data_IF_825159784306
#
_entry.id   IF_825159784306
#
_cell.length_a   1.000
_cell.length_b   1.000
_cell.length_c   1.000
_cell.angle_alpha   90.00
_cell.angle_beta   90.00
_cell.angle_gamma   90.00
#
_symmetry.space_group_name_H-M   'P 1'
#
loop_
_entity.id
_entity.type
_entity.pdbx_description
1 polymer ?
#
# COMPACT_ATOMS: atom_id res chain seq x y z
N UNK A 1 21.37 -27.23 49.27
CA UNK A 1 21.66 -26.24 48.08
C UNK A 1 20.71 -26.47 46.85
N UNK A 2 19.34 -24.62 46.83
CA UNK A 2 18.32 -24.63 46.42
C UNK A 2 18.57 -24.24 44.98
N UNK A 3 18.26 -25.08 44.09
CA UNK A 3 18.04 -24.75 42.73
C UNK A 3 16.82 -24.20 42.13
N UNK A 4 16.70 -22.95 42.43
CA UNK A 4 15.12 -22.22 41.52
C UNK A 4 15.49 -22.57 40.12
N UNK A 5 14.20 -23.44 40.12
CA UNK A 5 13.82 -23.73 38.38
C UNK A 5 13.21 -22.36 37.96
N UNK A 6 13.53 -21.43 37.58
CA UNK A 6 13.08 -20.41 36.48
C UNK A 6 11.81 -20.81 35.39
N UNK A 7 10.95 -21.19 35.84
CA UNK A 7 9.68 -21.25 34.84
C UNK A 7 9.55 -20.43 34.03
N UNK A 8 10.29 -20.11 33.08
CA UNK A 8 9.74 -19.02 31.82
C UNK A 8 8.52 -19.36 31.36
N UNK A 9 7.34 -18.79 32.02
CA UNK A 9 6.12 -19.24 31.19
C UNK A 9 5.68 -18.47 30.52
N UNK A 10 5.84 -18.46 28.92
CA UNK A 10 5.36 -17.61 27.97
C UNK A 10 4.29 -17.97 27.79
N UNK A 11 3.58 -16.81 28.34
CA UNK A 11 2.56 -16.21 28.54
C UNK A 11 1.72 -15.86 27.02
N UNK A 12 0.73 -17.31 26.69
CA UNK A 12 0.18 -17.24 25.50
C UNK A 12 -0.82 -16.08 25.26
N UNK A 13 -0.10 -14.80 24.91
CA UNK A 13 -1.20 -13.62 25.02
C UNK A 13 -2.19 -14.55 23.87
N UNK A 14 -3.42 -13.89 24.51
CA UNK A 14 -5.02 -14.44 23.89
C UNK A 14 -5.16 -13.59 22.86
N UNK A 15 -5.26 -13.50 21.83
CA UNK A 15 -5.21 -12.44 20.59
C UNK A 15 -6.62 -12.14 20.75
N UNK A 16 -7.70 -11.46 20.90
CA UNK A 16 -8.97 -11.20 20.93
C UNK A 16 -9.67 -10.21 20.23
N UNK A 17 -8.67 -9.75 19.63
CA UNK A 17 -8.69 -8.39 18.54
C UNK A 17 -7.84 -8.20 17.65
N UNK A 18 -8.15 -8.07 16.48
CA UNK A 18 -7.36 -8.01 15.05
C UNK A 18 -6.34 -6.73 15.42
N UNK A 19 -7.08 -5.20 16.36
CA UNK A 19 -5.63 -4.60 16.96
C UNK A 19 -4.71 -5.21 17.73
N UNK A 20 -4.88 -6.35 18.46
CA UNK A 20 -3.71 -6.61 19.24
C UNK A 20 -2.80 -7.74 18.52
N UNK A 21 -3.00 -7.98 17.12
CA UNK A 21 -2.22 -8.13 16.28
C UNK A 21 -0.95 -7.51 16.08
N UNK A 22 0.32 -7.62 15.88
CA UNK A 22 1.76 -7.38 16.04
C UNK A 22 2.09 -6.15 14.68
N UNK A 23 2.88 -5.32 14.35
CA UNK A 23 3.12 -4.06 13.14
C UNK A 23 3.42 -5.52 12.01
N UNK A 24 4.22 -6.16 12.33
CA UNK A 24 4.50 -7.09 11.26
C UNK A 24 3.72 -7.85 10.49
N UNK A 25 2.54 -8.75 11.46
CA UNK A 25 1.70 -9.57 11.06
C UNK A 25 0.40 -8.54 10.24
N UNK A 26 0.29 -6.93 10.36
CA UNK A 26 -0.17 -6.07 9.55
C UNK A 26 0.77 -5.47 8.05
N UNK A 27 2.11 -5.62 8.41
CA UNK A 27 2.86 -5.65 6.99
C UNK A 27 2.68 -7.20 5.83
N UNK A 28 3.09 -8.09 6.82
CA UNK A 28 2.03 -8.94 5.97
C UNK A 28 0.54 -8.72 5.56
N UNK A 29 0.04 -8.43 6.06
CA UNK A 29 -1.57 -8.36 5.56
C UNK A 29 -1.41 -7.60 4.18
N UNK A 30 -0.95 -6.13 4.17
CA UNK A 30 -0.78 -5.34 3.24
C UNK A 30 -0.10 -5.75 2.32
N UNK A 31 0.71 -6.87 2.03
CA UNK A 31 1.63 -7.22 1.27
C UNK A 31 0.26 -7.74 -0.05
N UNK A 32 -0.35 -8.15 0.45
CA UNK A 32 -1.65 -8.98 0.03
C UNK A 32 -2.70 -7.63 -0.37
N UNK A 33 -2.78 -6.85 -0.33
CA UNK A 33 -3.48 -6.04 -0.50
C UNK A 33 -2.90 -4.61 -1.72
N UNK A 34 -3.61 -4.14 -2.37
CA UNK A 34 -2.94 -2.83 -3.27
C UNK A 34 -3.23 -1.54 -2.10
N UNK A 35 -2.36 -0.65 -2.60
CA UNK A 35 -2.47 0.52 -1.57
C UNK A 35 -3.82 1.77 -1.30
N UNK A 36 -4.91 1.22 -1.99
CA UNK A 36 -6.52 1.63 -2.36
C UNK A 36 -7.09 1.00 -1.30
N UNK A 37 -7.13 -0.44 -1.51
CA UNK A 37 -7.60 -1.02 -0.17
C UNK A 37 -6.92 -0.57 1.53
N UNK A 38 -5.58 -0.88 1.05
CA UNK A 38 -4.99 -0.85 2.34
C UNK A 38 -5.37 0.83 3.20
N UNK A 39 -5.61 1.87 2.26
CA UNK A 39 -5.86 3.36 2.70
C UNK A 39 -7.44 3.54 3.21
N UNK A 40 -7.87 2.61 2.09
CA UNK A 40 -9.57 2.76 2.11
C UNK A 40 -9.96 1.93 3.96
N UNK A 41 -9.65 0.59 4.17
CA UNK A 41 -9.86 0.08 5.13
C UNK A 41 -9.16 0.61 6.49
N UNK A 42 -8.24 1.16 6.48
CA UNK A 42 -7.22 1.49 7.72
C UNK A 42 -6.95 2.49 7.94
N UNK A 43 -7.12 3.75 6.94
CA UNK A 43 -6.36 5.30 7.16
C UNK A 43 -7.24 6.21 8.46
N UNK A 44 -8.45 5.66 8.55
CA UNK A 44 -9.26 5.93 9.71
C UNK A 44 -9.48 5.52 11.01
N UNK A 45 -8.90 4.62 10.69
CA UNK A 45 -9.29 3.54 12.39
C UNK A 45 -9.18 4.05 13.57
N UNK A 46 -7.58 4.20 13.49
CA UNK A 46 -7.17 4.61 15.34
C UNK A 46 -5.57 5.38 14.63
N UNK A 47 -4.97 5.48 15.76
CA UNK A 47 -3.49 6.37 15.94
C UNK A 47 -2.60 5.13 15.46
N UNK A 48 -2.77 4.19 15.50
CA UNK A 48 -1.91 3.37 15.31
C UNK A 48 -1.59 3.03 14.10
N UNK A 49 -2.92 2.54 13.41
CA UNK A 49 -2.95 2.52 11.98
C UNK A 49 -2.16 3.32 11.27
N UNK A 50 -2.76 4.78 11.66
CA UNK A 50 -1.55 5.95 10.59
C UNK A 50 -0.43 6.01 11.17
N UNK A 51 0.16 5.62 11.92
CA UNK A 51 1.38 5.08 12.18
C UNK A 51 2.31 4.08 11.46
N UNK A 52 1.28 3.00 11.27
CA UNK A 52 1.79 1.87 10.40
C UNK A 52 1.78 2.17 9.06
N UNK A 53 0.32 3.21 8.35
CA UNK A 53 0.42 3.90 7.07
C UNK A 53 1.94 4.75 6.02
N UNK A 54 2.33 5.89 7.71
CA UNK A 54 3.26 6.59 7.31
C UNK A 54 4.74 5.78 7.91
N UNK A 55 4.85 4.89 7.94
CA UNK A 55 5.97 3.82 8.33
C UNK A 55 6.77 3.49 6.83
N UNK A 56 8.07 4.30 6.57
CA UNK A 56 9.36 3.77 5.65
C UNK A 56 8.76 2.32 5.52
N UNK A 57 8.67 1.72 6.30
CA UNK A 57 8.65 0.10 6.33
C UNK A 57 7.30 -0.45 5.25
N UNK A 58 6.31 0.35 4.99
CA UNK A 58 5.25 0.51 4.20
C UNK A 58 5.73 0.27 2.80
N UNK A 59 5.63 -0.61 1.96
CA UNK A 59 5.54 -0.13 0.60
C UNK A 59 4.51 0.17 -0.28
N UNK A 60 4.15 0.50 -0.99
CA UNK A 60 2.44 0.50 -1.48
C UNK A 60 2.58 0.19 -3.17
N UNK A 61 1.87 -0.80 -3.57
CA UNK A 61 1.38 -1.38 -4.78
C UNK A 61 -0.32 -0.41 -5.19
N UNK A 62 0.22 0.15 -6.36
CA UNK A 62 -1.18 0.73 -6.92
C UNK A 62 -1.53 0.09 -8.17
N UNK A 63 -2.67 -0.25 -8.00
CA UNK A 63 -3.34 -1.36 -9.13
C UNK A 63 -4.86 -0.86 -9.61
N UNK A 64 -4.04 0.22 -10.54
CA UNK A 64 -5.03 1.04 -11.52
C UNK A 64 -6.12 0.34 -12.36
N UNK A 65 -7.57 -0.60 -12.13
CA UNK A 65 -8.23 -2.00 -12.42
C UNK A 65 -9.67 -1.32 -12.32
N UNK A 66 -10.30 -0.07 -11.89
CA UNK A 66 -11.35 -0.20 -11.36
C UNK A 66 -12.08 0.75 -12.85
N UNK A 67 -13.11 0.67 -12.66
CA UNK A 67 -14.16 1.62 -14.10
C UNK A 67 -14.41 2.82 -13.62
N UNK A 68 -13.86 3.73 -14.21
CA UNK A 68 -13.81 4.91 -14.71
C UNK A 68 -14.81 5.90 -13.52
N UNK A 69 -14.72 6.04 -11.98
CA UNK A 69 -15.62 6.65 -11.09
C UNK A 69 -14.65 7.71 -10.86
N UNK A 70 -15.06 8.98 -10.96
CA UNK A 70 -13.97 9.87 -10.71
C UNK A 70 -13.85 9.39 -9.33
N UNK A 71 -14.62 9.63 -8.25
CA UNK A 71 -14.72 9.29 -7.22
C UNK A 71 -12.87 8.29 -6.67
N UNK A 72 -13.25 7.20 -7.72
CA UNK A 72 -12.28 6.47 -7.16
C UNK A 72 -10.64 6.82 -7.78
N UNK A 73 -10.77 7.62 -9.34
CA UNK A 73 -9.72 8.58 -9.54
C UNK A 73 -9.10 9.21 -8.57
N UNK A 74 -9.75 10.23 -8.00
CA UNK A 74 -9.35 11.31 -6.89
C UNK A 74 -8.83 10.44 -5.73
N UNK A 75 -9.31 9.80 -5.28
CA UNK A 75 -8.57 8.20 -4.31
C UNK A 75 -7.36 8.17 -4.19
N UNK A 76 -7.06 7.55 -5.72
CA UNK A 76 -5.73 6.90 -6.18
C UNK A 76 -4.89 7.84 -6.08
N UNK A 77 -5.55 9.40 -7.13
CA UNK A 77 -4.86 10.78 -6.93
C UNK A 77 -3.94 11.04 -5.28
N UNK A 78 -4.89 11.26 -4.34
CA UNK A 78 -4.61 11.40 -3.41
C UNK A 78 -3.52 10.81 -2.38
N UNK A 79 -3.67 9.03 -2.65
CA UNK A 79 -2.80 8.03 -2.25
C UNK A 79 -1.58 8.32 -2.91
N UNK A 80 -1.28 8.31 -3.89
CA UNK A 80 -0.34 8.88 -4.79
C UNK A 80 0.46 9.62 -4.31
N UNK A 81 -0.11 10.94 -4.45
CA UNK A 81 1.19 12.57 -4.03
C UNK A 81 1.01 11.96 -2.55
N UNK A 82 0.43 11.65 -1.16
CA UNK A 82 0.91 11.42 -0.17
C UNK A 82 2.34 10.63 -0.08
N UNK A 83 2.11 9.57 -0.95
CA UNK A 83 3.19 8.15 -0.32
C UNK A 83 3.90 7.89 -2.07
N UNK A 84 4.49 8.92 -2.44
CA UNK A 84 5.43 8.64 -3.43
C UNK A 84 6.60 7.63 -3.21
N UNK A 85 7.09 8.66 -2.06
CA UNK A 85 8.43 7.39 -1.40
C UNK A 85 8.42 6.23 -0.70
N UNK A 86 6.85 6.03 -0.95
CA UNK A 86 6.49 4.63 -0.48
C UNK A 86 6.05 3.59 -1.74
N UNK A 87 5.82 4.35 -2.66
CA UNK A 87 5.39 3.79 -3.89
C UNK A 87 6.46 2.75 -4.62
N UNK A 88 6.28 1.71 -4.64
CA UNK A 88 7.45 0.30 -5.14
C UNK A 88 6.77 0.16 -6.77
N UNK A 89 5.40 -0.25 -6.85
CA UNK A 89 4.83 -0.78 -7.92
C UNK A 89 3.64 -0.08 -8.69
N UNK A 90 3.91 0.63 -9.53
CA UNK A 90 2.33 0.76 -10.53
C UNK A 90 1.75 -0.66 -10.94
N UNK A 91 0.41 -0.47 -11.52
CA UNK A 91 0.17 -1.33 -12.32
C UNK A 91 -1.66 -0.84 -13.07
N UNK A 92 -1.07 -0.65 -14.46
CA UNK A 92 -2.35 -0.08 -15.09
C UNK A 92 -2.96 -0.88 -16.06
N UNK A 93 -4.02 -1.45 -15.93
CA UNK A 93 -5.21 -2.04 -16.92
C UNK A 93 -5.40 -1.32 -18.25
N UNK A 94 -5.06 0.00 -18.60
CA UNK A 94 -6.08 -0.08 -19.80
C UNK A 94 -5.46 1.33 -20.53
N UNK A 95 -5.27 1.50 -21.73
CA UNK A 95 -5.36 2.79 -22.66
C UNK A 95 -5.40 3.98 -22.14
N UNK A 96 -6.71 3.99 -21.64
CA UNK A 96 -7.39 5.30 -21.19
C UNK A 96 -6.89 5.59 -19.16
N UNK A 97 -6.32 4.82 -18.62
CA UNK A 97 -5.95 4.81 -17.29
C UNK A 97 -4.77 5.30 -17.93
N UNK A 98 -3.64 4.66 -18.88
CA UNK A 98 -2.32 4.97 -18.92
C UNK A 98 -2.70 6.41 -19.08
N UNK A 99 -3.34 7.16 -19.99
CA UNK A 99 -3.81 8.77 -20.48
C UNK A 99 -3.90 9.18 -19.04
N UNK A 100 -4.75 9.18 -18.65
CA UNK A 100 -5.45 9.36 -17.25
C UNK A 100 -3.93 9.45 -16.27
N UNK A 101 -3.32 8.52 -15.94
CA UNK A 101 -2.09 8.53 -14.91
C UNK A 101 -1.59 9.74 -15.53
N UNK A 102 -0.74 9.34 -16.65
CA UNK A 102 -0.12 10.67 -17.14
C UNK A 102 -0.12 11.95 -17.23
N UNK A 103 -1.17 12.04 -17.54
CA UNK A 103 -1.59 13.50 -16.88
C UNK A 103 -2.32 14.17 -15.92
N UNK A 104 -2.10 13.02 -14.60
CA UNK A 104 -2.05 13.35 -13.46
C UNK A 104 -0.84 13.29 -12.83
N UNK A 105 -0.01 12.35 -13.02
CA UNK A 105 1.46 12.73 -12.61
C UNK A 105 2.31 12.39 -13.50
N UNK A 106 4.09 13.30 -13.10
CA UNK A 106 4.92 12.44 -13.73
C UNK A 106 5.78 11.83 -13.06
N UNK A 107 6.06 10.35 -13.12
CA UNK A 107 7.04 9.51 -12.64
C UNK A 107 8.62 10.69 -12.92
N UNK A 108 8.72 10.63 -11.50
CA UNK A 108 10.21 11.63 -11.11
C UNK A 108 10.98 11.52 -9.97
N UNK A 109 11.67 11.92 -9.78
CA UNK A 109 12.74 11.64 -8.24
C UNK A 109 12.02 11.73 -6.99
N UNK A 110 10.58 11.99 -7.01
CA UNK A 110 10.05 11.92 -5.75
C UNK A 110 9.16 10.53 -5.32
N UNK A 111 9.88 9.61 -6.42
CA UNK A 111 9.49 8.12 -6.13
C UNK A 111 10.43 7.35 -5.74
N UNK A 112 10.97 7.53 -4.93
CA UNK A 112 12.78 6.79 -3.81
C UNK A 112 12.25 5.26 -3.67
N UNK A 113 10.78 5.13 -4.13
CA UNK A 113 11.27 3.37 -4.07
C UNK A 113 10.59 2.68 -5.49
N UNK A 114 10.03 3.56 -6.38
CA UNK A 114 9.41 2.94 -7.35
C UNK A 114 10.60 1.54 -7.96
N UNK A 115 10.02 0.63 -8.27
CA UNK A 115 10.71 -0.35 -8.98
C UNK A 115 10.08 -1.03 -10.25
N UNK A 116 8.67 -0.69 -9.93
CA UNK A 116 8.16 -1.05 -10.98
C UNK A 116 6.40 -0.41 -11.72
N UNK A 117 6.48 0.02 -13.20
CA UNK A 117 5.39 0.10 -13.69
C UNK A 117 4.70 -1.14 -14.87
N UNK A 118 3.63 -1.76 -14.33
CA UNK A 118 3.18 -2.29 -15.74
C UNK A 118 1.94 -2.10 -16.49
N UNK A 119 2.36 -1.71 -17.60
CA UNK A 119 1.02 -1.02 -18.34
C UNK A 119 0.43 -2.17 -19.17
N UNK A 120 -0.78 -2.79 -18.42
CA UNK A 120 -1.08 -3.95 -19.43
C UNK A 120 -2.24 -3.39 -20.73
N UNK A 121 -2.14 -4.29 -21.50
CA UNK A 121 -3.03 -3.70 -22.68
C UNK A 121 -3.25 -2.34 -23.28
N UNK A 122 -1.70 -2.13 -23.73
CA UNK A 122 -1.01 -1.57 -24.64
C UNK A 122 -1.70 -1.30 -25.81
N UNK A 123 -2.35 -0.21 -26.07
CA UNK A 123 -2.85 0.09 -27.68
C UNK A 123 -1.19 0.73 -28.62
N UNK A 124 -1.35 0.60 -29.26
CA UNK A 124 0.05 1.19 -30.77
C UNK A 124 0.47 2.44 -30.17
N UNK A 125 -0.96 3.31 -29.85
CA UNK A 125 -1.07 4.85 -29.80
C UNK A 125 -0.15 5.21 -28.67
N UNK A 126 -0.03 4.46 -27.82
CA UNK A 126 -0.25 5.01 -26.23
C UNK A 126 1.69 4.70 -26.01
N UNK A 127 2.49 4.45 -26.95
CA UNK A 127 3.98 3.99 -26.96
C UNK A 127 4.56 5.15 -27.85
N UNK A 128 3.97 6.34 -28.55
CA UNK A 128 4.48 7.73 -28.98
C UNK A 128 4.34 8.67 -28.55
N UNK A 129 4.46 8.73 -27.26
CA UNK A 129 4.25 9.80 -26.30
C UNK A 129 5.81 9.75 -25.71
#
# INVERSE_FOLDING_TARGET
>A
MLQHKVNNIQETVLITSIENLSNECFYEIFDYLDGYHIYNAFSNLNYRFQQLLNSSSLLFKIKIDSPSNKLYTNIYKQITLMNKHQIFSFDLFSPLKHKQFFSSFSIDSSFDHLESLTLNYLDADVLML
#
